data_IF_626185103492
#
_entry.id   IF_626185103492
#
_cell.length_a   1.000
_cell.length_b   1.000
_cell.length_c   1.000
_cell.angle_alpha   90.00
_cell.angle_beta   90.00
_cell.angle_gamma   90.00
#
_symmetry.space_group_name_H-M   'P 1'
#
loop_
_entity.id
_entity.type
_entity.pdbx_description
1 polymer ?
#
# COMPACT_ATOMS: atom_id res chain seq x y z
N UNK A 1 -0.55 11.71 15.18
CA UNK A 1 -1.01 10.64 14.09
C UNK A 1 -0.82 11.67 12.80
N UNK A 2 0.37 11.18 12.20
CA UNK A 2 1.71 11.48 10.42
C UNK A 2 0.75 10.28 10.02
N UNK A 3 1.14 10.76 8.43
CA UNK A 3 0.97 10.11 7.49
C UNK A 3 2.53 9.31 7.33
N UNK A 4 3.78 9.96 7.91
CA UNK A 4 5.07 10.32 7.63
C UNK A 4 5.77 8.77 7.19
N UNK A 5 5.47 7.41 7.73
CA UNK A 5 6.06 6.32 7.86
C UNK A 5 5.24 5.68 6.68
N UNK A 6 4.05 6.20 6.09
CA UNK A 6 3.31 5.54 4.50
C UNK A 6 4.06 5.95 3.37
N UNK A 7 4.94 6.93 3.55
CA UNK A 7 5.69 7.22 2.10
C UNK A 7 6.55 6.13 1.94
N UNK A 8 6.63 5.58 0.75
CA UNK A 8 7.97 5.12 0.50
C UNK A 8 7.56 3.67 -0.40
N UNK A 9 8.52 2.46 -0.62
CA UNK A 9 8.24 1.57 -1.64
C UNK A 9 7.49 0.83 -0.55
N UNK A 10 6.15 0.12 -1.16
CA UNK A 10 5.30 -0.71 -0.09
C UNK A 10 6.08 -2.04 0.61
N UNK A 11 6.66 -2.25 1.97
CA UNK A 11 7.43 -2.87 2.64
C UNK A 11 6.67 -4.20 3.39
N UNK A 12 5.24 -3.88 3.48
CA UNK A 12 4.17 -5.04 3.81
C UNK A 12 3.36 -5.47 3.29
N UNK A 13 3.46 -7.07 3.18
CA UNK A 13 1.99 -7.50 2.89
C UNK A 13 1.12 -8.04 3.85
N UNK A 14 -0.77 -7.20 3.95
CA UNK A 14 -1.34 -7.15 5.02
C UNK A 14 -2.38 -8.34 4.00
N UNK A 15 -2.20 -9.61 4.63
CA UNK A 15 -3.71 -10.82 4.04
C UNK A 15 -4.57 -11.00 5.06
N UNK A 16 -6.05 -10.70 4.64
CA UNK A 16 -6.72 -10.76 5.26
C UNK A 16 -7.31 -12.24 4.76
N UNK A 17 -8.46 -13.21 5.79
CA UNK A 17 -8.96 -13.89 5.30
C UNK A 17 -10.07 -13.88 6.36
N UNK A 18 -11.32 -14.34 5.76
CA UNK A 18 -12.50 -14.66 6.28
C UNK A 18 -13.11 -16.00 5.92
N UNK A 19 -13.34 -17.16 7.39
CA UNK A 19 -13.71 -18.33 7.14
C UNK A 19 -14.84 -18.83 8.15
N UNK A 20 -16.14 -18.87 7.74
CA UNK A 20 -17.15 -19.29 8.88
C UNK A 20 -17.44 -17.58 9.40
N UNK A 21 -17.28 -18.15 10.70
CA UNK A 21 -17.18 -16.72 11.61
C UNK A 21 -16.25 -15.61 11.81
N UNK A 22 -14.98 -16.76 11.26
CA UNK A 22 -13.72 -16.37 12.09
C UNK A 22 -12.97 -15.12 11.13
N UNK A 23 -12.42 -14.16 11.23
CA UNK A 23 -11.30 -13.64 10.52
C UNK A 23 -9.86 -13.74 10.75
N UNK A 24 -9.14 -13.61 9.92
CA UNK A 24 -7.63 -14.10 9.96
C UNK A 24 -7.06 -13.12 9.35
N UNK A 25 -5.94 -12.53 10.29
CA UNK A 25 -5.05 -11.25 9.78
C UNK A 25 -3.65 -12.04 10.03
N UNK A 26 -2.79 -11.68 8.94
CA UNK A 26 -1.34 -11.45 9.10
C UNK A 26 -0.95 -9.95 8.28
N UNK A 27 0.12 -9.65 8.89
CA UNK A 27 1.10 -8.55 8.52
C UNK A 27 2.52 -9.71 8.38
N UNK A 28 2.87 -9.90 6.50
CA UNK A 28 4.27 -9.45 6.50
C UNK A 28 5.22 -8.49 6.33
N UNK A 29 5.48 -8.36 7.35
CA UNK A 29 7.15 -7.09 6.67
C UNK A 29 8.20 -7.66 5.90
N UNK A 30 8.87 -6.73 4.78
CA UNK A 30 9.92 -7.35 4.54
C UNK A 30 9.67 -8.43 3.02
N UNK A 31 8.50 -9.09 3.56
CA UNK A 31 8.13 -10.88 2.55
C UNK A 31 8.49 -10.27 1.14
N UNK A 32 9.10 -8.89 0.07
CA UNK A 32 9.23 -8.75 -0.69
C UNK A 32 10.39 -7.60 -0.89
N UNK A 33 11.03 -8.02 -1.62
CA UNK A 33 11.77 -6.17 -2.48
C UNK A 33 11.00 -5.36 -3.06
N UNK A 34 10.41 -4.58 -2.73
CA UNK A 34 9.74 -3.47 -3.26
C UNK A 34 10.49 -2.04 -4.22
N UNK A 35 9.88 -1.39 -4.88
CA UNK A 35 10.79 -0.09 -5.07
C UNK A 35 9.70 1.10 -5.07
N UNK A 36 9.46 2.44 -5.20
CA UNK A 36 8.58 3.18 -5.13
C UNK A 36 8.14 3.13 -6.35
N UNK A 37 7.14 3.84 -6.88
CA UNK A 37 6.71 4.08 -8.11
C UNK A 37 6.66 5.45 -9.03
N UNK A 38 7.81 6.28 -9.35
CA UNK A 38 7.91 6.94 -9.71
C UNK A 38 6.68 8.19 -10.19
N UNK A 39 6.28 7.64 -11.16
CA UNK A 39 4.53 8.37 -11.38
C UNK A 39 4.00 8.67 -10.26
N UNK A 40 3.92 8.00 -9.02
CA UNK A 40 2.84 8.06 -7.78
C UNK A 40 3.48 9.10 -6.86
N UNK A 41 5.19 9.44 -7.54
CA UNK A 41 5.54 10.07 -6.19
C UNK A 41 5.71 11.56 -6.87
N UNK A 42 5.30 11.22 -7.82
CA UNK A 42 5.12 12.88 -8.74
C UNK A 42 3.90 13.31 -8.36
N UNK A 43 2.59 12.36 -8.25
CA UNK A 43 1.03 12.51 -7.75
C UNK A 43 1.16 13.32 -6.02
N UNK A 44 2.04 12.68 -5.41
CA UNK A 44 2.34 12.87 -4.17
C UNK A 44 2.30 14.50 -4.04
N UNK A 45 3.68 14.67 -4.34
CA UNK A 45 4.57 16.32 -4.87
C UNK A 45 3.52 17.10 -5.12
N UNK A 46 2.91 17.12 -6.18
CA UNK A 46 1.35 17.71 -6.71
C UNK A 46 0.45 18.10 -5.77
N UNK A 47 -0.25 17.01 -4.93
CA UNK A 47 -0.88 17.01 -3.89
C UNK A 47 -0.36 18.12 -2.69
N UNK A 48 0.79 17.97 -2.39
CA UNK A 48 1.70 18.41 -1.36
C UNK A 48 1.71 20.11 -2.01
N UNK A 49 1.90 19.91 -2.80
CA UNK A 49 2.16 21.64 -3.14
C UNK A 49 1.19 22.68 -3.42
N UNK A 50 -0.10 21.70 -3.16
CA UNK A 50 -1.48 22.65 -3.53
C UNK A 50 -1.48 23.48 -1.96
N UNK A 51 -2.00 24.66 -2.51
CA UNK A 51 -2.44 25.61 -1.36
C UNK A 51 -3.66 25.42 -0.05
N UNK A 52 -4.58 24.76 -1.59
CA UNK A 52 -5.91 24.12 -0.84
C UNK A 52 -5.82 22.62 0.10
N UNK A 53 -6.24 21.52 0.57
CA UNK A 53 -6.57 22.78 2.15
C UNK A 53 -5.59 22.98 3.02
N UNK A 54 -5.64 24.42 3.67
CA UNK A 54 -4.89 25.21 4.55
C UNK A 54 -4.45 24.28 5.23
N UNK A 55 -5.57 23.29 6.16
CA UNK A 55 -5.00 22.41 6.87
C UNK A 55 -4.03 21.09 6.57
N UNK A 56 -3.01 21.25 7.33
CA UNK A 56 -2.04 20.14 6.71
C UNK A 56 -2.15 18.68 6.89
N UNK A 57 -3.24 18.41 7.71
CA UNK A 57 -3.46 16.96 7.89
C UNK A 57 -4.23 16.85 6.79
N UNK A 58 -5.41 17.47 6.35
CA UNK A 58 -6.07 17.33 5.86
C UNK A 58 -5.48 17.43 4.01
N UNK A 59 -4.57 18.12 3.99
CA UNK A 59 -3.54 18.53 2.54
C UNK A 59 -2.78 16.97 2.52
N UNK A 60 -2.04 16.05 3.54
CA UNK A 60 -1.69 15.26 3.77
C UNK A 60 -2.51 13.78 3.74
N UNK A 61 -3.80 13.77 3.80
CA UNK A 61 -5.25 12.90 3.60
C UNK A 61 -5.13 12.88 2.15
N UNK A 62 -5.81 14.14 1.45
CA UNK A 62 -5.91 14.05 0.08
C UNK A 62 -4.62 13.19 -0.69
N UNK A 63 -3.37 13.92 -0.49
CA UNK A 63 -1.84 13.49 -1.08
C UNK A 63 -2.16 12.16 -1.19
N UNK A 64 -2.23 11.61 0.30
CA UNK A 64 -2.23 9.83 0.64
C UNK A 64 -3.08 9.48 -0.48
N UNK A 65 -4.61 9.95 -0.32
CA UNK A 65 -5.60 9.26 -1.65
C UNK A 65 -5.47 9.31 -3.08
N UNK A 66 -5.10 10.22 -3.24
CA UNK A 66 -4.53 10.26 -4.90
C UNK A 66 -2.97 8.85 -4.94
N UNK A 67 -1.83 9.62 -4.18
CA UNK A 67 -0.83 8.41 -4.12
C UNK A 67 -1.72 6.69 -4.14
N UNK A 68 -2.44 6.79 -3.20
CA UNK A 68 -3.30 5.28 -2.82
C UNK A 68 -3.48 4.49 -4.50
N UNK A 69 -4.13 5.45 -4.98
CA UNK A 69 -5.14 5.33 -5.98
C UNK A 69 -4.42 5.15 -7.15
N UNK A 70 -3.08 6.43 -7.21
CA UNK A 70 -1.75 5.82 -8.07
C UNK A 70 -1.19 4.38 -8.08
N UNK A 71 -1.11 3.93 -6.72
CA UNK A 71 -0.14 2.92 -6.55
C UNK A 71 -1.21 1.45 -7.01
N UNK A 72 -2.46 1.54 -6.42
CA UNK A 72 -3.48 0.92 -6.89
C UNK A 72 -3.46 0.47 -8.78
N UNK A 73 -3.13 1.53 -9.74
CA UNK A 73 -3.28 1.78 -10.74
C UNK A 73 -1.58 1.00 -11.46
N UNK A 74 -0.86 1.68 -11.20
CA UNK A 74 0.54 1.51 -11.60
C UNK A 74 0.99 0.40 -10.98
N UNK A 75 0.57 0.03 -9.82
CA UNK A 75 1.35 -1.28 -8.95
C UNK A 75 1.50 -2.62 -10.02
N UNK A 76 0.22 -3.30 -10.92
CA UNK A 76 0.01 -3.97 -12.06
C UNK A 76 1.43 -4.23 -12.67
N UNK A 77 1.69 -3.02 -13.17
CA UNK A 77 2.72 -3.26 -14.20
C UNK A 77 4.16 -2.90 -13.53
N UNK A 78 4.63 -3.02 -12.19
CA UNK A 78 5.79 -3.22 -11.70
C UNK A 78 6.53 -4.54 -11.99
N UNK A 79 7.72 -4.74 -11.78
CA UNK A 79 8.64 -5.99 -12.07
C UNK A 79 8.26 -6.56 -10.84
N UNK A 80 8.18 -6.11 -9.52
CA UNK A 80 8.41 -7.09 -8.35
C UNK A 80 6.91 -7.20 -7.58
N UNK A 81 5.67 -6.72 -8.77
CA UNK A 81 4.03 -7.24 -8.44
C UNK A 81 3.90 -8.57 -8.29
N UNK A 82 4.17 -9.27 -9.46
CA UNK A 82 3.70 -10.38 -9.49
C UNK A 82 4.79 -11.67 -8.33
N UNK A 83 5.47 -10.87 -7.98
CA UNK A 83 6.43 -11.50 -6.79
C UNK A 83 5.27 -11.23 -5.43
N UNK A 84 5.00 -9.97 -5.38
CA UNK A 84 4.28 -9.39 -4.07
C UNK A 84 3.25 -10.57 -4.06
N UNK A 85 2.05 -10.55 -5.31
CA UNK A 85 0.96 -11.10 -5.03
C UNK A 85 1.14 -12.99 -4.83
N UNK A 86 2.20 -13.18 -5.47
CA UNK A 86 2.43 -14.90 -5.36
C UNK A 86 2.91 -14.87 -3.92
N UNK A 87 3.52 -14.05 -3.10
CA UNK A 87 3.81 -13.44 -1.57
C UNK A 87 2.30 -14.27 -0.81
N UNK A 88 1.56 -13.09 -0.97
CA UNK A 88 0.48 -12.81 -0.59
C UNK A 88 -0.20 -14.35 -0.48
N UNK A 89 -0.68 -14.83 -1.64
CA UNK A 89 -1.45 -15.73 -2.11
C UNK A 89 -0.53 -16.75 -1.27
N UNK A 90 0.38 -17.38 -0.95
CA UNK A 90 0.81 -18.13 -0.08
C UNK A 90 1.08 -18.36 1.13
N UNK A 91 0.52 -16.76 1.93
CA UNK A 91 0.07 -16.82 3.19
C UNK A 91 -1.42 -16.76 3.50
N UNK A 92 -2.11 -16.68 2.77
CA UNK A 92 -3.33 -17.04 2.36
C UNK A 92 -3.63 -18.46 2.73
N UNK A 93 -2.98 -18.99 1.96
CA UNK A 93 -3.11 -20.74 1.52
C UNK A 93 -2.34 -21.27 3.01
N UNK A 94 -1.20 -20.72 3.70
CA UNK A 94 -0.65 -20.91 4.85
C UNK A 94 -1.78 -20.67 6.22
N UNK A 95 -2.49 -19.42 6.19
CA UNK A 95 -3.49 -19.27 7.32
C UNK A 95 -4.75 -19.96 6.95
N UNK A 96 -5.28 -20.80 5.84
CA UNK A 96 -6.55 -21.17 5.67
C UNK A 96 -6.25 -23.01 5.50
N UNK A 97 -5.29 -23.32 5.17
CA UNK A 97 -4.62 -24.41 5.88
C UNK A 97 -4.76 -24.95 7.64
N UNK A 98 -4.77 -23.95 8.32
CA UNK A 98 -4.91 -23.48 9.66
C UNK A 98 -6.12 -23.90 10.75
#
# INVERSE_FOLDING_TARGET
>A
RGNGDLKGPPHEIDVVAIQGDKVFFLAVTNAVKTAEIPACEKVWKQMMARKTPEDSMAKEDQAMDAYRKCVAKEAPGQSWFAAAVKKARGQLELLLAR
#
